data_IF_883462396881
#
_entry.id   IF_883462396881
#
_cell.length_a   1.000
_cell.length_b   1.000
_cell.length_c   1.000
_cell.angle_alpha   90.00
_cell.angle_beta   90.00
_cell.angle_gamma   90.00
#
_symmetry.space_group_name_H-M   'P 1'
#
loop_
_entity.id
_entity.type
_entity.pdbx_description
1 polymer ?
#
# COMPACT_ATOMS: atom_id res chain seq x y z
N UNK A 1 -7.13 49.43 -16.04
CA UNK A 1 -7.95 48.71 -14.78
C UNK A 1 -7.31 47.52 -14.51
N UNK A 2 -6.75 46.85 -13.45
CA UNK A 2 -6.20 45.87 -13.39
C UNK A 2 -7.30 44.81 -13.64
N UNK A 3 -6.57 43.66 -14.79
CA UNK A 3 -7.55 42.51 -14.60
C UNK A 3 -7.21 41.41 -13.45
N UNK A 4 -8.53 41.34 -13.03
CA UNK A 4 -8.24 40.31 -11.81
C UNK A 4 -7.95 38.94 -12.25
N UNK A 5 -7.82 37.94 -11.45
CA UNK A 5 -6.90 36.63 -12.09
C UNK A 5 -7.93 35.85 -12.44
N UNK A 6 -9.58 35.69 -12.54
CA UNK A 6 -10.17 35.59 -13.26
C UNK A 6 -10.36 35.88 -14.74
N UNK A 7 -10.48 36.89 -15.14
CA UNK A 7 -10.15 37.72 -16.02
C UNK A 7 -8.91 37.17 -17.29
N UNK A 8 -7.25 37.30 -16.42
CA UNK A 8 -6.85 36.90 -17.13
C UNK A 8 -6.59 35.16 -17.24
N UNK A 9 -7.33 34.22 -16.67
CA UNK A 9 -7.80 32.81 -16.87
C UNK A 9 -8.73 32.87 -17.95
N UNK A 10 -9.42 33.78 -18.04
CA UNK A 10 -10.87 33.76 -19.20
C UNK A 10 -9.87 33.73 -20.72
N UNK A 11 -9.06 34.84 -20.34
CA UNK A 11 -8.41 35.27 -21.68
C UNK A 11 -7.39 34.57 -22.43
N UNK A 12 -6.85 33.53 -21.13
CA UNK A 12 -5.58 32.54 -21.40
C UNK A 12 -6.50 31.38 -21.99
N UNK A 13 -8.17 31.06 -21.47
CA UNK A 13 -8.61 29.90 -21.59
C UNK A 13 -8.98 30.32 -23.33
N UNK A 14 -9.80 31.32 -23.44
CA UNK A 14 -9.67 31.96 -24.79
C UNK A 14 -9.00 31.56 -26.03
N UNK A 15 -7.70 32.16 -25.61
CA UNK A 15 -6.14 32.29 -26.59
C UNK A 15 -6.20 30.40 -26.51
N UNK A 16 -6.13 30.16 -25.93
CA UNK A 16 -5.89 28.22 -25.78
C UNK A 16 -6.81 27.86 -26.61
N UNK A 17 -8.12 28.08 -26.71
CA UNK A 17 -9.49 27.75 -27.56
C UNK A 17 -9.43 27.96 -29.00
N UNK A 18 -8.40 28.75 -29.19
CA UNK A 18 -7.79 29.46 -30.75
C UNK A 18 -6.86 28.55 -31.27
N UNK A 19 -5.77 28.73 -30.43
CA UNK A 19 -4.41 27.41 -30.25
C UNK A 19 -4.40 26.05 -30.24
N UNK A 20 -5.46 25.28 -30.03
CA UNK A 20 -5.45 23.75 -29.56
C UNK A 20 -4.46 23.70 -28.57
N UNK A 21 -4.70 24.69 -27.53
CA UNK A 21 -3.56 24.58 -25.96
C UNK A 21 -4.50 24.23 -24.86
N UNK A 22 -4.50 23.66 -24.14
CA UNK A 22 -5.52 22.97 -22.85
C UNK A 22 -5.03 23.96 -21.55
N UNK A 23 -5.34 24.37 -20.50
CA UNK A 23 -4.76 24.82 -19.26
C UNK A 23 -5.25 24.24 -18.11
N UNK A 24 -4.63 23.71 -17.23
CA UNK A 24 -5.04 22.53 -16.41
C UNK A 24 -4.03 22.78 -15.23
N UNK A 25 -4.56 22.89 -14.05
CA UNK A 25 -4.17 22.72 -12.41
C UNK A 25 -3.47 21.79 -12.72
N UNK A 26 -2.19 22.00 -12.52
CA UNK A 26 -1.05 20.59 -12.35
C UNK A 26 -1.24 19.83 -10.76
N UNK A 27 -0.85 18.49 -11.04
CA UNK A 27 -0.72 17.48 -9.62
C UNK A 27 0.18 18.00 -8.88
N UNK A 28 -0.49 17.65 -7.72
CA UNK A 28 1.18 18.73 -6.46
C UNK A 28 1.70 19.61 -6.12
N UNK A 29 1.70 20.43 -7.53
CA UNK A 29 1.62 21.83 -7.74
C UNK A 29 0.87 22.62 -7.49
N UNK A 30 0.79 23.77 -7.23
CA UNK A 30 0.34 25.23 -7.35
C UNK A 30 -0.02 25.37 -8.53
N UNK A 31 0.33 25.29 -9.74
CA UNK A 31 0.90 25.79 -11.09
C UNK A 31 0.23 25.60 -11.74
N UNK A 32 -0.15 26.04 -12.70
CA UNK A 32 -0.88 25.74 -14.39
C UNK A 32 -0.01 25.31 -15.34
N UNK A 33 -0.96 24.32 -16.33
CA UNK A 33 -0.19 23.55 -16.95
C UNK A 33 -0.45 24.13 -18.49
N UNK A 34 0.20 24.77 -19.35
CA UNK A 34 -0.34 24.95 -20.56
C UNK A 34 0.49 23.75 -21.50
N UNK A 35 -0.31 23.01 -22.31
CA UNK A 35 -0.09 22.01 -22.98
C UNK A 35 -0.94 22.23 -24.23
N UNK A 36 -0.48 21.16 -25.18
CA UNK A 36 -1.40 20.88 -26.51
C UNK A 36 -2.33 19.60 -26.40
N UNK A 37 -3.69 20.08 -26.88
CA UNK A 37 -4.78 19.19 -26.90
C UNK A 37 -4.60 17.52 -27.40
N UNK A 38 -3.88 17.84 -28.40
CA UNK A 38 -3.53 16.16 -29.09
C UNK A 38 -2.18 15.50 -27.82
N UNK A 39 -1.62 16.03 -27.53
CA UNK A 39 -0.15 15.61 -26.42
C UNK A 39 -1.53 15.16 -25.26
N UNK A 40 -2.65 15.62 -24.46
CA UNK A 40 -3.23 15.50 -23.68
C UNK A 40 -4.29 14.32 -24.17
N UNK A 41 -4.77 14.31 -25.34
CA UNK A 41 -5.58 13.14 -25.76
C UNK A 41 -5.35 12.07 -26.05
N UNK A 42 -3.60 12.35 -26.59
CA UNK A 42 -2.69 11.10 -26.72
C UNK A 42 -2.25 10.43 -25.13
N UNK A 43 -1.82 10.61 -24.53
CA UNK A 43 -1.75 10.68 -23.08
C UNK A 43 -2.72 9.89 -22.28
N UNK A 44 -3.99 10.81 -22.57
CA UNK A 44 -4.96 9.75 -22.14
C UNK A 44 -5.37 8.24 -22.78
N UNK A 45 -5.26 8.46 -24.12
CA UNK A 45 -5.41 7.05 -24.96
C UNK A 45 -4.23 5.83 -24.40
N UNK A 46 -3.38 6.32 -24.28
CA UNK A 46 -2.37 5.53 -23.68
C UNK A 46 -2.49 5.13 -22.39
N UNK A 47 -2.73 5.93 -21.66
CA UNK A 47 -3.48 5.45 -19.92
C UNK A 47 -4.35 4.10 -20.11
N UNK A 48 -5.45 4.36 -20.78
CA UNK A 48 -6.22 3.71 -21.02
C UNK A 48 -6.18 2.49 -21.24
N UNK A 49 -5.17 2.68 -22.56
CA UNK A 49 -5.15 0.76 -23.49
C UNK A 49 -3.98 0.58 -22.28
N UNK A 50 -2.88 0.92 -22.06
CA UNK A 50 -2.44 0.16 -21.14
C UNK A 50 -2.67 -0.53 -19.33
N UNK A 51 -3.73 0.25 -19.18
CA UNK A 51 -4.22 0.07 -18.23
C UNK A 51 -5.07 -1.10 -17.83
N UNK A 52 -6.11 -0.54 -19.27
CA UNK A 52 -7.72 -2.09 -19.49
C UNK A 52 -8.22 -1.96 -18.14
N UNK A 53 -8.59 -0.84 -17.31
CA UNK A 53 -8.95 0.02 -16.09
C UNK A 53 -10.97 -0.15 -16.69
N UNK A 54 -11.01 0.61 -18.35
CA UNK A 54 -12.36 1.55 -18.42
C UNK A 54 -12.31 0.55 -19.77
N UNK A 55 -14.27 -0.01 -19.84
CA UNK A 55 -14.61 -0.36 -20.67
C UNK A 55 -15.71 0.44 -21.23
N UNK A 56 -15.01 0.45 -22.77
CA UNK A 56 -15.66 1.63 -23.79
C UNK A 56 -17.45 1.25 -23.98
N UNK A 57 -18.27 1.73 -23.80
CA UNK A 57 -19.78 1.23 -23.61
C UNK A 57 -21.08 1.92 -25.11
N UNK A 58 -19.73 3.02 -26.00
CA UNK A 58 -20.74 3.85 -26.78
C UNK A 58 -20.88 5.43 -26.28
N UNK A 59 -21.78 5.81 -26.90
CA UNK A 59 -22.24 7.18 -26.88
C UNK A 59 -23.77 7.51 -26.31
N UNK A 60 -24.48 6.30 -25.62
CA UNK A 60 -25.82 6.11 -25.21
C UNK A 60 -25.43 6.70 -23.32
N UNK A 61 -25.64 7.68 -22.93
CA UNK A 61 -26.57 8.29 -21.77
C UNK A 61 -26.42 6.85 -20.35
N UNK A 62 -25.63 6.56 -19.79
CA UNK A 62 -25.60 5.31 -18.76
C UNK A 62 -26.30 6.13 -17.58
N UNK A 63 -26.69 7.39 -17.48
CA UNK A 63 -27.53 7.68 -16.08
C UNK A 63 -28.40 7.37 -15.86
N UNK A 64 -29.49 7.20 -16.62
CA UNK A 64 -31.07 6.54 -16.56
C UNK A 64 -30.82 5.44 -15.86
N UNK A 65 -30.53 4.27 -16.59
CA UNK A 65 -29.96 2.96 -16.05
C UNK A 65 -29.57 2.76 -14.84
N UNK A 66 -28.15 4.12 -14.48
CA UNK A 66 -27.59 3.43 -13.11
C UNK A 66 -28.61 4.42 -12.13
N UNK A 67 -29.24 4.90 -12.13
CA UNK A 67 -30.54 5.51 -11.26
C UNK A 67 -31.18 4.42 -10.95
N UNK A 68 -31.69 4.00 -12.05
CA UNK A 68 -32.60 2.85 -11.78
C UNK A 68 -32.12 1.63 -10.36
N UNK A 69 -31.01 0.97 -11.76
CA UNK A 69 -29.97 0.57 -10.47
C UNK A 69 -30.12 0.43 -9.48
N UNK A 70 -29.59 1.86 -8.92
CA UNK A 70 -29.13 2.06 -7.52
C UNK A 70 -30.26 2.20 -6.48
N UNK A 71 -31.43 2.79 -7.28
CA UNK A 71 -32.63 2.98 -6.43
C UNK A 71 -33.31 1.10 -6.33
N UNK A 72 -32.77 0.46 -7.32
CA UNK A 72 -33.91 -0.96 -7.58
C UNK A 72 -32.76 -1.43 -6.18
N UNK A 73 -32.12 -1.31 -6.21
CA UNK A 73 -30.66 -2.08 -5.56
C UNK A 73 -31.40 -1.99 -3.97
N UNK A 74 -31.11 -0.71 -3.89
CA UNK A 74 -31.33 -0.25 -2.15
C UNK A 74 -33.14 -0.32 -1.88
N UNK A 75 -34.07 -0.71 -2.89
CA UNK A 75 -35.48 -1.07 -2.57
C UNK A 75 -35.22 -2.79 -2.14
N UNK A 76 -34.56 -3.27 -2.52
CA UNK A 76 -34.45 -4.68 -2.71
C UNK A 76 -34.02 -5.33 -1.61
N UNK A 77 -32.70 -4.30 -0.72
CA UNK A 77 -32.31 -4.89 0.44
C UNK A 77 -33.02 -3.99 1.37
N UNK A 78 -34.12 -3.49 1.43
CA UNK A 78 -35.14 -2.96 2.20
C UNK A 78 -36.49 -3.86 2.25
N UNK A 79 -36.53 -4.12 1.08
CA UNK A 79 -37.78 -5.29 1.31
C UNK A 79 -37.46 -6.85 1.89
N UNK A 80 -36.06 -6.78 1.55
CA UNK A 80 -35.89 -8.02 1.83
C UNK A 80 -34.96 -8.08 3.58
N UNK A 81 -35.26 -6.76 4.30
CA UNK A 81 -34.66 -6.29 5.68
C UNK A 81 -33.39 -6.43 6.07
N UNK A 82 -32.79 -6.38 5.15
CA UNK A 82 -31.13 -6.15 4.84
C UNK A 82 -30.81 -4.39 5.59
N UNK A 83 -31.90 -3.26 4.83
CA UNK A 83 -31.46 -2.22 5.83
C UNK A 83 -33.45 -1.43 5.88
N UNK A 84 -32.82 -1.28 7.01
CA UNK A 84 -34.35 -0.20 7.54
C UNK A 84 -34.98 0.95 6.70
N UNK A 85 -36.04 1.25 6.94
CA UNK A 85 -36.96 2.54 6.30
C UNK A 85 -36.17 3.59 6.12
N UNK A 86 -35.18 3.82 6.98
CA UNK A 86 -34.63 4.80 7.92
C UNK A 86 -33.36 5.11 7.14
N UNK A 87 -32.69 3.77 6.80
CA UNK A 87 -31.40 3.42 6.35
C UNK A 87 -31.73 3.96 4.80
N UNK A 88 -33.11 3.18 3.71
CA UNK A 88 -33.06 3.16 2.35
C UNK A 88 -33.45 5.16 2.56
N UNK A 89 -33.96 5.49 3.49
CA UNK A 89 -34.20 7.29 2.92
C UNK A 89 -33.11 7.66 2.71
N UNK A 90 -32.48 7.59 3.85
CA UNK A 90 -31.00 8.16 3.80
C UNK A 90 -29.77 7.76 2.45
N UNK A 91 -29.72 6.41 2.25
CA UNK A 91 -29.00 6.48 1.10
C UNK A 91 -29.22 6.54 -0.64
N UNK A 92 -31.17 5.84 -0.57
CA UNK A 92 -31.56 6.85 -1.80
C UNK A 92 -31.52 8.05 -2.64
N UNK A 93 -31.59 8.00 -3.69
CA UNK A 93 -30.99 9.27 -4.47
C UNK A 93 -32.47 9.63 -5.29
N UNK A 94 -32.44 10.84 -5.60
CA UNK A 94 -33.74 11.20 -7.03
C UNK A 94 -32.95 11.88 -8.17
N UNK A 95 -34.07 11.81 -9.48
CA UNK A 95 -33.29 11.68 -10.41
C UNK A 95 -32.64 13.30 -10.69
N UNK A 96 -33.09 14.14 -10.13
CA UNK A 96 -32.65 15.88 -10.08
C UNK A 96 -31.59 15.98 -9.24
N UNK A 97 -30.95 15.01 -8.01
CA UNK A 97 -29.59 15.27 -7.53
C UNK A 97 -28.81 14.91 -7.79
N UNK A 98 -28.43 13.93 -8.96
CA UNK A 98 -27.87 13.35 -9.83
C UNK A 98 -26.83 13.49 -11.13
N UNK A 99 -25.73 13.22 -11.28
CA UNK A 99 -25.28 13.32 -12.32
C UNK A 99 -24.05 12.30 -12.61
N UNK A 100 -24.09 11.87 -14.02
CA UNK A 100 -22.87 11.24 -14.07
C UNK A 100 -21.83 11.63 -13.74
N UNK A 101 -20.15 10.73 -13.85
CA UNK A 101 -19.28 11.06 -13.07
C UNK A 101 -18.63 11.67 -14.53
N UNK A 102 -17.53 12.62 -14.02
CA UNK A 102 -16.62 12.74 -15.70
C UNK A 102 -15.41 12.50 -14.98
N UNK A 103 -14.43 12.03 -16.16
CA UNK A 103 -13.06 11.71 -16.43
C UNK A 103 -12.24 12.50 -17.03
N UNK A 104 -11.32 12.88 -16.08
CA UNK A 104 -10.36 14.24 -16.57
C UNK A 104 -8.78 13.73 -16.04
N UNK A 105 -7.86 14.48 -16.53
CA UNK A 105 -6.48 13.75 -16.29
C UNK A 105 -5.55 15.30 -15.68
N UNK A 106 -5.02 14.67 -14.91
CA UNK A 106 -4.46 16.25 -13.99
C UNK A 106 -3.27 15.70 -14.65
N UNK A 107 -2.28 16.65 -15.38
CA UNK A 107 -0.98 16.91 -15.16
C UNK A 107 0.26 17.01 -13.80
N UNK A 108 1.27 15.75 -14.43
CA UNK A 108 2.05 15.62 -12.88
C UNK A 108 3.42 16.17 -13.68
N UNK A 109 3.39 17.60 -13.62
CA UNK A 109 4.44 18.48 -14.26
C UNK A 109 5.74 18.00 -13.77
N UNK A 110 6.11 17.32 -12.14
CA UNK A 110 7.29 17.54 -11.61
C UNK A 110 7.92 16.24 -11.64
N UNK A 111 7.08 15.07 -12.81
CA UNK A 111 7.91 13.67 -13.33
C UNK A 111 8.12 14.29 -15.08
N UNK A 112 8.88 13.87 -15.07
CA UNK A 112 9.61 13.56 -16.54
C UNK A 112 8.66 13.28 -17.58
N UNK A 113 8.67 13.90 -18.65
CA UNK A 113 7.49 13.79 -19.82
C UNK A 113 6.17 13.85 -19.32
N UNK A 114 5.95 14.65 -18.08
CA UNK A 114 4.52 15.26 -17.51
C UNK A 114 3.65 13.92 -18.19
N UNK A 115 3.87 12.79 -17.32
CA UNK A 115 2.53 12.02 -17.47
C UNK A 115 1.46 12.58 -16.43
N UNK A 116 0.10 11.78 -16.69
CA UNK A 116 -1.02 12.13 -16.37
C UNK A 116 -1.86 11.75 -15.36
N UNK A 117 -2.42 11.98 -14.17
CA UNK A 117 -2.96 11.41 -13.27
C UNK A 117 -4.61 11.44 -13.85
N UNK A 118 -5.59 10.16 -13.45
CA UNK A 118 -6.90 9.74 -14.02
C UNK A 118 -7.36 10.67 -12.53
N UNK A 119 -8.64 11.19 -12.53
CA UNK A 119 -9.41 11.44 -11.71
C UNK A 119 -10.92 11.61 -12.23
N UNK A 120 -11.78 11.03 -11.43
CA UNK A 120 -13.16 10.61 -11.80
C UNK A 120 -13.78 11.62 -11.42
N UNK A 121 -14.49 12.63 -11.18
CA UNK A 121 -15.16 13.74 -10.63
C UNK A 121 -16.86 12.87 -10.49
N UNK A 122 -16.92 12.37 -9.29
CA UNK A 122 -18.46 12.06 -9.16
C UNK A 122 -19.08 12.75 -7.58
N UNK A 123 -19.48 14.25 -7.36
CA UNK A 123 -19.82 13.82 -6.32
C UNK A 123 -21.16 14.29 -6.28
N UNK A 124 -21.85 14.13 -7.58
CA UNK A 124 -23.18 13.50 -8.00
C UNK A 124 -23.50 12.31 -8.63
N UNK A 125 -22.67 11.71 -8.34
CA UNK A 125 -22.86 10.29 -8.91
C UNK A 125 -23.71 9.92 -8.29
N UNK A 126 -24.51 8.81 -9.09
CA UNK A 126 -26.19 7.90 -8.21
C UNK A 126 -25.40 6.76 -7.11
N UNK A 127 -24.19 6.40 -7.36
CA UNK A 127 -23.47 5.68 -5.88
C UNK A 127 -22.67 7.25 -4.52
N UNK A 128 -22.66 8.03 -4.59
CA UNK A 128 -22.43 9.14 -3.82
C UNK A 128 -22.72 8.95 -2.56
N UNK A 129 -23.98 8.92 -2.38
CA UNK A 129 -24.85 8.79 -0.78
C UNK A 129 -23.95 7.77 0.01
N UNK A 130 -23.90 6.18 -1.08
CA UNK A 130 -24.05 4.86 -0.58
C UNK A 130 -22.27 5.22 -0.11
N UNK A 131 -21.41 5.80 -0.91
CA UNK A 131 -19.64 6.23 -1.17
C UNK A 131 -19.61 7.02 0.58
N UNK A 132 -20.20 7.86 0.61
CA UNK A 132 -19.73 8.50 1.31
C UNK A 132 -20.59 7.92 2.77
N UNK A 133 -21.72 7.45 2.75
CA UNK A 133 -21.90 6.97 4.33
C UNK A 133 -21.18 5.79 4.67
N UNK A 134 -20.53 4.96 4.03
CA UNK A 134 -19.32 3.99 4.04
C UNK A 134 -18.19 4.56 4.27
N UNK A 135 -17.90 5.33 3.98
CA UNK A 135 -16.60 6.05 4.46
C UNK A 135 -16.35 6.96 5.57
N UNK A 136 -17.75 7.50 5.95
CA UNK A 136 -18.33 8.40 7.07
C UNK A 136 -18.39 6.71 8.42
N UNK A 137 -19.05 5.89 8.00
CA UNK A 137 -19.00 5.28 8.66
C UNK A 137 -17.15 4.09 9.08
N UNK A 138 -16.46 3.89 8.11
CA UNK A 138 -15.52 3.07 8.33
C UNK A 138 -14.20 3.57 8.85
N UNK A 139 -14.19 5.02 7.91
CA UNK A 139 -12.86 5.46 8.19
C UNK A 139 -12.60 6.08 9.32
N UNK A 140 -13.64 6.51 10.14
CA UNK A 140 -12.94 6.45 12.13
C UNK A 140 -12.74 5.55 12.55
N UNK A 141 -13.02 3.93 12.15
CA UNK A 141 -12.86 2.62 12.14
C UNK A 141 -11.50 2.35 11.74
N UNK A 142 -10.86 2.51 10.66
CA UNK A 142 -9.56 2.44 10.74
C UNK A 142 -8.84 3.08 11.01
N UNK A 143 -8.64 4.51 10.90
CA UNK A 143 -8.15 5.80 11.87
C UNK A 143 -7.55 5.46 13.05
N UNK A 144 -8.29 4.67 14.36
CA UNK A 144 -8.07 4.21 15.17
C UNK A 144 -7.50 2.46 15.62
N UNK A 145 -7.53 2.10 14.27
CA UNK A 145 -6.98 0.85 14.26
C UNK A 145 -5.31 0.72 14.21
N UNK A 146 -5.10 1.81 13.00
CA UNK A 146 -4.04 1.87 12.52
C UNK A 146 -3.07 3.32 12.93
N UNK A 147 -3.83 4.28 14.24
CA UNK A 147 -3.14 5.07 14.67
C UNK A 147 -1.69 4.70 14.83
N UNK A 148 -1.13 3.62 15.39
CA UNK A 148 0.19 3.25 15.31
C UNK A 148 1.11 3.60 14.26
N UNK A 149 0.67 2.91 12.71
CA UNK A 149 1.55 2.75 11.80
C UNK A 149 1.01 3.43 10.67
N UNK A 150 -0.01 4.45 10.81
CA UNK A 150 -0.55 5.40 9.99
C UNK A 150 -0.56 6.69 10.59
N UNK A 151 0.39 7.90 9.57
CA UNK A 151 0.25 9.38 9.79
C UNK A 151 -1.16 10.33 9.13
N UNK A 152 -1.12 10.79 10.28
CA UNK A 152 -2.34 11.30 9.73
C UNK A 152 -2.43 13.42 10.09
N UNK A 153 -0.99 13.37 10.64
CA UNK A 153 -0.32 14.65 11.10
C UNK A 153 1.20 14.84 11.26
N UNK A 154 1.73 15.63 10.32
CA UNK A 154 3.23 15.95 10.29
C UNK A 154 4.14 16.35 11.88
N UNK A 155 2.96 17.07 13.08
CA UNK A 155 3.38 17.84 14.05
C UNK A 155 3.11 15.74 14.86
N UNK A 156 2.70 14.90 14.81
CA UNK A 156 2.57 13.64 15.44
C UNK A 156 3.80 12.70 15.28
N UNK A 157 3.93 12.58 13.64
CA UNK A 157 5.01 11.99 13.18
C UNK A 157 6.47 12.59 13.60
N UNK A 158 6.62 13.97 13.75
CA UNK A 158 7.97 14.56 14.25
C UNK A 158 8.07 14.57 15.78
N UNK A 159 7.37 14.17 16.35
CA UNK A 159 7.29 13.87 17.72
C UNK A 159 7.60 12.73 17.95
N UNK A 160 7.10 11.34 17.29
CA UNK A 160 7.40 10.04 17.42
C UNK A 160 9.09 9.71 17.07
N UNK A 161 9.11 10.41 16.33
CA UNK A 161 10.45 10.52 15.79
C UNK A 161 12.13 10.68 16.93
N UNK A 162 11.50 12.01 17.08
CA UNK A 162 12.00 12.98 18.77
C UNK A 162 12.15 12.37 19.25
N UNK A 163 11.05 11.10 19.62
CA UNK A 163 11.54 11.04 21.03
C UNK A 163 11.84 9.34 20.83
N UNK A 164 11.80 8.75 19.71
CA UNK A 164 12.25 7.56 19.32
C UNK A 164 14.31 7.86 19.28
N UNK A 165 14.56 9.10 18.96
CA UNK A 165 15.81 9.53 18.38
C UNK A 165 16.28 9.23 19.57
N UNK A 166 15.78 10.17 20.92
CA UNK A 166 16.55 9.81 22.07
C UNK A 166 17.13 9.02 22.85
N UNK A 167 16.72 7.95 22.55
CA UNK A 167 16.78 6.40 22.76
C UNK A 167 17.92 5.53 21.88
N UNK A 168 17.08 5.51 20.74
CA UNK A 168 17.39 4.58 19.64
C UNK A 168 18.21 4.78 18.50
N UNK A 169 18.24 6.02 18.01
CA UNK A 169 19.00 6.66 16.83
C UNK A 169 20.51 6.31 17.28
N UNK A 170 21.53 6.02 16.21
CA UNK A 170 22.71 5.77 15.90
C UNK A 170 23.17 5.95 14.39
N UNK A 171 24.85 6.03 14.38
CA UNK A 171 25.34 6.00 13.42
C UNK A 171 24.97 4.97 11.99
N UNK A 172 24.52 3.91 12.46
CA UNK A 172 23.92 3.11 11.44
C UNK A 172 21.99 3.04 11.54
N UNK A 173 21.35 4.00 11.76
CA UNK A 173 20.34 4.73 11.48
C UNK A 173 20.02 5.00 10.24
N UNK A 174 19.22 4.02 9.31
CA UNK A 174 18.50 4.00 7.98
C UNK A 174 17.06 5.05 8.29
N UNK A 175 16.76 5.88 7.38
CA UNK A 175 16.10 6.12 7.04
C UNK A 175 15.40 5.94 5.34
N UNK A 176 14.34 5.08 5.37
CA UNK A 176 13.63 4.67 4.07
C UNK A 176 12.40 5.35 3.69
N UNK A 177 12.36 5.47 2.68
CA UNK A 177 10.72 6.03 2.17
C UNK A 177 10.44 5.25 0.79
N UNK A 178 9.27 4.44 0.69
CA UNK A 178 8.79 3.88 -0.25
C UNK A 178 7.40 4.56 -0.71
N UNK A 179 7.73 4.60 -1.78
CA UNK A 179 6.29 5.18 -2.85
C UNK A 179 5.66 4.08 -3.46
N UNK A 180 4.37 4.09 -2.90
CA UNK A 180 3.45 2.85 -3.97
C UNK A 180 3.27 3.56 -5.20
N UNK A 181 3.76 2.49 -6.52
CA UNK A 181 3.15 3.13 -7.44
C UNK A 181 1.71 2.66 -7.37
N UNK A 182 0.64 3.85 -8.28
CA UNK A 182 -0.21 3.60 -8.83
C UNK A 182 -1.83 2.85 -7.56
N UNK A 183 -1.54 3.21 -6.30
CA UNK A 183 -2.28 2.20 -5.24
C UNK A 183 -3.78 2.21 -5.75
N UNK A 184 -4.44 3.07 -5.80
CA UNK A 184 -5.84 3.13 -6.01
C UNK A 184 -6.44 2.79 -7.69
N UNK A 185 -5.29 2.87 -8.21
CA UNK A 185 -5.55 1.73 -9.59
C UNK A 185 -4.92 0.03 -9.68
N UNK A 186 -4.55 -0.10 -8.94
CA UNK A 186 -3.78 -1.40 -8.51
C UNK A 186 -4.91 -2.03 -7.56
N UNK A 187 -5.45 -1.67 -6.85
CA UNK A 187 -6.04 -2.65 -5.99
C UNK A 187 -7.37 -3.37 -6.61
N UNK A 188 -7.32 -5.35 -6.24
CA UNK A 188 -8.20 -5.59 -6.99
C UNK A 188 -9.91 -5.29 -6.10
N UNK A 189 -10.46 -4.78 -7.13
CA UNK A 189 -11.79 -4.30 -6.29
C UNK A 189 -12.59 -5.56 -4.96
N UNK A 190 -12.89 -6.67 -5.32
CA UNK A 190 -12.68 -7.80 -4.50
C UNK A 190 -11.99 -7.82 -3.32
N UNK A 191 -10.47 -8.10 -3.10
CA UNK A 191 -9.61 -7.55 -2.32
C UNK A 191 -10.14 -6.55 -1.63
N UNK A 192 -10.05 -5.52 -2.16
CA UNK A 192 -10.37 -4.22 -1.26
C UNK A 192 -11.56 -4.11 -0.32
N UNK A 193 -12.49 -4.55 -1.26
CA UNK A 193 -14.53 -4.80 -0.31
C UNK A 193 -13.65 -6.07 0.53
N UNK A 194 -12.89 -6.62 0.72
CA UNK A 194 -12.68 -7.69 1.61
C UNK A 194 -11.39 -7.45 2.63
N UNK A 195 -11.02 -6.01 2.67
CA UNK A 195 -10.48 -5.60 3.40
C UNK A 195 -11.29 -5.43 4.47
N UNK A 196 -12.16 -4.17 3.84
CA UNK A 196 -13.18 -3.82 5.17
C UNK A 196 -13.89 -5.28 5.98
N UNK A 197 -14.08 -6.71 5.78
CA UNK A 197 -14.50 -7.51 6.37
C UNK A 197 -13.37 -8.04 7.20
N UNK A 198 -11.91 -8.08 6.51
CA UNK A 198 -11.39 -8.37 7.43
C UNK A 198 -11.11 -7.54 8.78
N UNK A 199 -11.15 -5.84 8.96
CA UNK A 199 -11.04 -5.15 9.22
C UNK A 199 -12.17 -4.80 10.81
N UNK A 200 -13.51 -5.59 10.09
CA UNK A 200 -14.74 -5.42 10.89
C UNK A 200 -14.46 -6.72 11.55
N UNK A 201 -13.52 -7.78 11.13
CA UNK A 201 -13.39 -8.86 12.22
C UNK A 201 -12.17 -8.48 13.20
N UNK A 202 -11.15 -8.14 12.80
CA UNK A 202 -10.67 -7.76 13.77
C UNK A 202 -10.77 -6.55 14.46
N UNK A 203 -11.84 -6.24 14.96
CA UNK A 203 -12.13 -5.05 15.88
C UNK A 203 -13.53 -5.82 16.34
N UNK A 204 -13.91 -7.26 16.03
CA UNK A 204 -14.60 -8.15 16.36
C UNK A 204 -15.91 -7.31 16.61
N UNK A 205 -16.42 -6.64 15.39
CA UNK A 205 -17.29 -5.91 14.90
C UNK A 205 -18.15 -6.68 14.53
N UNK A 206 -20.18 -7.04 14.87
CA UNK A 206 -20.96 -7.66 14.09
C UNK A 206 -21.89 -6.75 13.52
N UNK A 207 -21.75 -5.31 13.62
CA UNK A 207 -22.97 -4.48 13.05
C UNK A 207 -21.78 -3.17 13.20
N UNK A 208 -22.16 -2.07 12.15
CA UNK A 208 -21.45 -0.92 12.42
C UNK A 208 -22.69 0.25 11.91
N UNK A 209 -23.31 0.88 13.03
CA UNK A 209 -24.03 1.83 12.95
C UNK A 209 -25.78 1.81 12.74
N UNK A 210 -26.11 0.27 13.20
CA UNK A 210 -27.11 -0.55 12.61
C UNK A 210 -27.24 -1.31 11.10
N UNK A 211 -26.30 -1.28 10.66
CA UNK A 211 -25.85 -2.21 9.74
C UNK A 211 -24.90 -3.51 10.31
N UNK A 212 -25.63 -4.74 9.63
CA UNK A 212 -24.68 -5.91 9.52
C UNK A 212 -23.38 -5.90 8.38
N UNK A 213 -22.58 -6.21 9.23
CA UNK A 213 -20.96 -6.06 8.15
C UNK A 213 -21.45 -6.92 7.14
N UNK A 214 -22.16 -7.86 6.25
CA UNK A 214 -22.73 -8.51 5.14
C UNK A 214 -23.24 -7.38 4.37
N UNK A 215 -23.87 -6.44 4.96
CA UNK A 215 -24.79 -5.08 4.41
C UNK A 215 -23.86 -4.27 3.89
N UNK A 216 -22.78 -3.80 4.69
CA UNK A 216 -21.41 -2.98 4.19
C UNK A 216 -21.25 -3.57 3.07
N UNK A 217 -20.14 -4.80 3.31
CA UNK A 217 -19.81 -5.35 2.06
C UNK A 217 -20.53 -5.83 0.85
N UNK A 218 -21.96 -5.80 1.10
CA UNK A 218 -22.62 -5.59 -0.22
C UNK A 218 -22.60 -4.20 -0.79
N UNK A 219 -22.84 -3.35 0.18
CA UNK A 219 -23.33 -1.59 -0.32
C UNK A 219 -21.82 -1.53 -0.84
N UNK A 220 -20.73 -1.83 -0.22
CA UNK A 220 -19.18 -1.52 -0.79
C UNK A 220 -19.27 -2.17 -2.28
N UNK A 221 -19.42 -3.42 -2.38
CA UNK A 221 -19.36 -4.29 -3.49
C UNK A 221 -20.43 -3.09 -4.89
N UNK A 222 -21.18 -3.01 -4.48
CA UNK A 222 -22.44 -1.97 -5.21
C UNK A 222 -21.57 -0.94 -5.46
N UNK A 223 -20.97 0.32 -4.84
CA UNK A 223 -20.31 1.20 -5.49
C UNK A 223 -18.78 0.67 -6.37
N UNK A 224 -18.75 -0.07 -5.74
CA UNK A 224 -16.99 -0.61 -6.48
C UNK A 224 -17.45 -1.15 -8.29
N UNK A 225 -18.88 -1.82 -7.93
CA UNK A 225 -19.01 -2.06 -9.45
C UNK A 225 -19.54 -1.22 -10.43
N UNK A 226 -20.22 -0.23 -9.80
CA UNK A 226 -21.36 0.72 -10.58
C UNK A 226 -20.34 1.89 -10.59
N UNK A 227 -19.36 1.92 -11.31
CA UNK A 227 -18.59 3.23 -11.31
C UNK A 227 -18.56 3.28 -13.20
N UNK A 228 -19.33 4.31 -13.74
CA UNK A 228 -19.97 4.78 -14.74
C UNK A 228 -19.05 6.19 -14.90
N UNK A 229 -18.74 6.57 -15.90
CA UNK A 229 -18.76 7.76 -16.07
C UNK A 229 -18.20 8.30 -17.63
N UNK A 230 -18.31 9.29 -17.97
CA UNK A 230 -18.34 10.40 -19.11
C UNK A 230 -16.89 10.62 -19.96
N UNK A 231 -16.10 10.40 -20.99
CA UNK A 231 -14.92 11.68 -21.18
C UNK A 231 -14.96 11.48 -22.68
N UNK A 232 -14.78 12.68 -22.97
CA UNK A 232 -14.58 13.23 -24.29
C UNK A 232 -15.97 12.57 -25.23
N UNK A 233 -17.23 13.13 -24.40
CA UNK A 233 -18.62 12.92 -25.06
C UNK A 233 -18.86 11.36 -25.32
N UNK A 234 -17.90 10.51 -24.73
CA UNK A 234 -18.45 8.55 -24.70
C UNK A 234 -18.51 8.25 -23.39
N UNK A 235 -18.68 7.39 -23.07
CA UNK A 235 -19.24 6.62 -21.99
C UNK A 235 -18.47 5.36 -21.39
N UNK A 236 -18.26 5.34 -20.40
CA UNK A 236 -17.31 4.46 -20.12
C UNK A 236 -17.70 3.37 -18.48
N UNK A 237 -17.41 2.58 -18.58
CA UNK A 237 -17.36 1.35 -17.11
C UNK A 237 -16.35 1.30 -16.55
N UNK A 238 -15.82 1.44 -15.35
CA UNK A 238 -14.31 1.10 -14.93
C UNK A 238 -15.02 0.11 -14.33
N UNK A 239 -14.08 -1.32 -14.61
CA UNK A 239 -13.84 -2.78 -14.88
C UNK A 239 -12.77 -3.07 -13.34
N UNK A 240 -12.01 -2.38 -13.70
CA UNK A 240 -10.90 -2.80 -12.23
C UNK A 240 -10.30 -1.61 -11.75
N UNK A 241 -9.86 -1.67 -10.54
CA UNK A 241 -9.45 -0.97 -9.50
C UNK A 241 -10.68 0.19 -9.43
N UNK A 242 -10.10 1.14 -8.20
CA UNK A 242 -11.00 1.79 -7.71
C UNK A 242 -11.45 3.47 -8.36
N UNK A 243 -12.27 3.74 -8.35
CA UNK A 243 -12.69 4.79 -9.02
C UNK A 243 -11.55 6.43 -8.20
N UNK A 244 -10.61 6.54 -8.68
CA UNK A 244 -9.84 7.79 -8.40
C UNK A 244 -10.75 9.05 -8.00
N UNK A 245 -11.25 9.57 -6.51
CA UNK A 245 -12.18 10.12 -6.78
C UNK A 245 -13.55 10.13 -5.61
N UNK A 246 -13.16 8.71 -5.75
CA UNK A 246 -14.59 8.24 -4.73
C UNK A 246 -13.92 8.45 -3.41
N UNK A 247 -15.33 9.20 -2.32
CA UNK A 247 -14.79 8.55 -0.78
C UNK A 247 -14.13 7.45 -0.43
N UNK A 248 -15.15 6.37 -0.44
CA UNK A 248 -14.80 4.66 -0.54
C UNK A 248 -13.56 4.14 -0.88
N UNK A 249 -13.14 4.81 -2.39
CA UNK A 249 -11.79 4.09 -2.51
C UNK A 249 -10.64 4.68 -1.76
N UNK A 250 -10.03 5.94 -1.47
CA UNK A 250 -9.14 6.55 -0.94
C UNK A 250 -9.53 5.73 0.32
N UNK A 251 -10.70 5.29 1.78
CA UNK A 251 -10.25 4.60 2.69
C UNK A 251 -10.31 2.92 2.23
N UNK A 252 -11.13 2.30 1.37
CA UNK A 252 -10.35 0.46 1.04
C UNK A 252 -9.31 0.63 0.41
N UNK A 253 -8.06 1.90 -0.07
CA UNK A 253 -6.83 1.58 -0.35
C UNK A 253 -6.41 1.47 0.99
N UNK A 254 -6.31 2.10 2.11
CA UNK A 254 -5.70 2.55 2.65
C UNK A 254 -6.23 1.56 4.06
N UNK A 255 -7.04 0.86 4.14
CA UNK A 255 -7.89 -0.48 4.80
C UNK A 255 -6.81 -1.68 4.36
N UNK A 256 -6.75 -2.21 2.69
CA UNK A 256 -6.26 -3.16 2.58
C UNK A 256 -4.66 -3.28 2.24
N UNK A 257 -3.92 -1.97 1.94
CA UNK A 257 -2.30 -1.74 2.41
C UNK A 257 -2.02 -1.75 3.73
N UNK A 258 -2.70 -1.64 4.97
CA UNK A 258 -2.81 -1.92 6.58
C UNK A 258 -2.92 -3.28 6.75
N UNK A 259 -3.43 -4.38 6.02
CA UNK A 259 -3.24 -5.92 5.94
C UNK A 259 -2.20 -6.13 5.42
N UNK A 260 -2.20 -6.06 4.42
CA UNK A 260 -1.00 -5.70 2.84
C UNK A 260 0.40 -5.85 3.36
N UNK A 261 0.76 -4.98 4.31
CA UNK A 261 2.37 -4.45 4.88
C UNK A 261 1.88 -4.83 6.76
N UNK A 262 1.12 -5.47 6.94
CA UNK A 262 0.89 -5.76 8.75
C UNK A 262 2.51 -6.90 9.11
N UNK A 263 2.85 -7.58 8.35
CA UNK A 263 3.86 -8.57 8.65
C UNK A 263 5.12 -7.91 8.81
N UNK A 264 5.43 -6.68 7.77
CA UNK A 264 6.88 -5.96 7.74
C UNK A 264 6.83 -4.89 8.28
N UNK A 265 5.26 -4.44 8.62
CA UNK A 265 4.81 -2.96 10.14
C UNK A 265 5.29 -3.71 11.63
N UNK A 266 5.09 -5.31 11.77
CA UNK A 266 5.69 -5.71 12.37
C UNK A 266 6.85 -6.13 13.15
N UNK A 267 7.19 -6.87 11.94
CA UNK A 267 9.04 -6.76 12.13
C UNK A 267 9.81 -5.65 12.37
N UNK A 268 9.20 -4.18 11.81
CA UNK A 268 9.98 -3.18 12.12
C UNK A 268 9.76 -2.80 13.31
N UNK A 269 8.76 -3.02 13.89
CA UNK A 269 8.30 -2.57 15.49
C UNK A 269 9.16 -3.71 16.25
N UNK A 270 9.06 -5.03 15.96
CA UNK A 270 10.12 -5.56 16.60
C UNK A 270 11.56 -5.54 16.60
N UNK A 271 12.25 -4.83 15.67
CA UNK A 271 13.34 -4.39 15.85
C UNK A 271 13.64 -3.00 16.28
N UNK A 272 12.78 -2.68 17.18
CA UNK A 272 12.73 -0.99 17.64
C UNK A 272 12.45 -0.15 16.79
N UNK A 273 12.34 -0.62 15.39
CA UNK A 273 12.36 0.60 14.35
C UNK A 273 10.42 1.45 14.28
N UNK A 274 10.86 2.04 13.68
CA UNK A 274 9.52 3.06 12.89
C UNK A 274 8.42 2.78 11.70
N UNK A 275 7.61 2.74 11.69
CA UNK A 275 6.89 2.14 10.03
C UNK A 275 5.65 3.65 10.39
N UNK A 276 5.55 4.18 9.00
CA UNK A 276 4.73 4.73 9.02
C UNK A 276 4.06 5.06 7.46
N UNK A 277 3.08 4.99 7.63
CA UNK A 277 2.11 5.23 5.99
C UNK A 277 1.33 6.10 5.96
N UNK A 278 1.33 7.26 5.13
CA UNK A 278 0.75 8.08 4.85
C UNK A 278 -0.05 7.83 3.17
N UNK A 279 -1.07 7.52 3.10
CA UNK A 279 -1.69 7.44 1.79
C UNK A 279 -0.85 6.01 0.87
N UNK A 280 0.09 6.73 -0.01
CA UNK A 280 1.04 6.32 -0.83
C UNK A 280 2.43 6.22 -0.37
N UNK A 281 2.90 6.97 0.61
CA UNK A 281 4.13 7.03 0.94
C UNK A 281 4.50 5.89 2.38
N UNK A 282 5.58 5.55 2.05
CA UNK A 282 5.94 4.52 3.22
C UNK A 282 7.01 5.31 3.59
N UNK A 283 6.90 5.59 5.34
CA UNK A 283 8.63 6.24 5.60
C UNK A 283 9.21 5.41 6.94
N UNK A 284 9.98 4.26 6.76
CA UNK A 284 10.61 3.33 7.59
C UNK A 284 12.21 4.14 8.47
N UNK A 285 12.08 4.18 9.83
CA UNK A 285 13.62 4.19 10.56
C UNK A 285 13.59 2.85 11.27
N UNK A 286 15.09 2.20 10.77
CA UNK A 286 15.50 1.37 11.55
C UNK A 286 17.02 1.11 11.56
N UNK A 287 17.83 0.63 12.11
CA UNK A 287 18.94 0.15 12.50
C UNK A 287 19.55 -1.28 12.03
N UNK A 288 18.48 -1.81 11.33
CA UNK A 288 19.41 -2.99 10.46
C UNK A 288 20.12 -2.22 9.41
N UNK A 289 20.78 -3.44 9.33
CA UNK A 289 21.39 -3.18 8.15
C UNK A 289 20.96 -2.97 6.33
N UNK A 290 21.15 -1.94 5.86
CA UNK A 290 20.67 -1.84 4.79
C UNK A 290 19.93 -3.51 3.57
N UNK A 291 20.98 -4.18 3.75
CA UNK A 291 20.85 -5.66 3.07
C UNK A 291 19.31 -6.14 3.96
N UNK A 292 19.14 -6.66 5.04
CA UNK A 292 18.48 -7.09 5.83
C UNK A 292 16.84 -6.20 5.54
N UNK A 293 16.55 -4.98 5.07
CA UNK A 293 15.90 -4.12 5.01
C UNK A 293 15.24 -4.19 3.60
N UNK A 294 15.95 -4.31 2.65
CA UNK A 294 15.82 -4.80 1.21
C UNK A 294 15.23 -6.19 1.01
N UNK A 295 16.38 -7.41 1.60
CA UNK A 295 15.39 -8.61 2.00
C UNK A 295 14.17 -8.51 2.66
N UNK A 296 13.46 -7.92 3.07
CA UNK A 296 12.19 -7.48 3.62
C UNK A 296 11.39 -7.19 2.81
N UNK A 297 11.97 -6.24 2.14
CA UNK A 297 10.93 -5.17 1.23
C UNK A 297 10.67 -6.22 -0.59
N UNK A 298 11.66 -6.75 -0.57
CA UNK A 298 11.81 -7.89 -1.62
C UNK A 298 10.92 -9.08 -1.57
N UNK A 299 10.29 -9.08 -0.39
CA UNK A 299 8.66 -10.34 -0.15
C UNK A 299 7.71 -9.49 -0.71
N UNK A 300 7.69 -8.22 -0.69
CA UNK A 300 6.83 -6.98 -0.56
C UNK A 300 6.47 -6.73 -2.37
N UNK A 301 7.23 -6.82 -3.12
CA UNK A 301 8.07 -6.65 -4.91
C UNK A 301 6.44 -7.36 -5.19
N UNK A 302 5.47 -6.21 -5.84
CA UNK A 302 4.47 -7.33 -6.38
C UNK A 302 4.36 -7.37 -7.86
N UNK A 303 5.34 -7.29 -7.97
CA UNK A 303 5.56 -8.15 -9.31
C UNK A 303 6.80 -8.71 -10.09
N UNK A 304 6.99 -9.51 -10.69
CA UNK A 304 8.21 -10.30 -11.52
C UNK A 304 8.90 -9.06 -11.89
N UNK A 305 8.50 -8.05 -12.08
CA UNK A 305 8.97 -6.83 -13.33
C UNK A 305 9.75 -6.33 -12.08
N UNK A 306 9.09 -5.87 -11.03
CA UNK A 306 9.54 -4.91 -10.13
C UNK A 306 10.97 -5.60 -9.26
N UNK A 307 10.42 -7.33 -8.91
CA UNK A 307 11.51 -7.87 -8.84
C UNK A 307 13.08 -7.73 -9.54
N UNK A 308 12.69 -7.49 -10.58
CA UNK A 308 13.77 -7.58 -11.17
C UNK A 308 14.72 -6.35 -11.39
N UNK A 309 13.73 -5.28 -11.29
CA UNK A 309 14.41 -3.63 -11.30
C UNK A 309 15.02 -3.51 -10.21
N UNK A 310 14.69 -4.17 -8.79
CA UNK A 310 15.29 -3.78 -7.71
C UNK A 310 16.47 -4.81 -7.51
N UNK A 311 16.51 -5.94 -8.05
CA UNK A 311 17.33 -7.27 -7.93
C UNK A 311 18.83 -6.36 -8.82
N UNK A 312 18.78 -5.87 -10.17
CA UNK A 312 19.21 -4.83 -10.76
C UNK A 312 19.88 -3.56 -9.67
N UNK A 313 19.32 -2.94 -9.51
CA UNK A 313 19.60 -1.78 -8.42
C UNK A 313 20.48 -2.24 -7.46
N UNK A 314 20.24 -3.25 -6.40
CA UNK A 314 21.01 -3.42 -5.61
C UNK A 314 22.40 -4.27 -5.96
N UNK A 315 22.28 -4.83 -7.39
CA UNK A 315 23.41 -5.52 -8.31
C UNK A 315 24.77 -4.45 -8.75
N UNK A 316 23.97 -3.80 -9.44
CA UNK A 316 24.59 -1.94 -9.82
C UNK A 316 25.16 -1.64 -8.07
N UNK A 317 24.52 -1.78 -7.01
CA UNK A 317 24.81 -0.97 -5.91
C UNK A 317 26.16 -1.82 -5.32
N UNK A 318 25.59 -2.84 -5.34
CA UNK A 318 27.16 -3.77 -4.54
C UNK A 318 28.43 -3.89 -5.48
N UNK A 319 28.27 -3.67 -7.25
CA UNK A 319 30.01 -3.59 -7.84
C UNK A 319 29.90 -2.12 -8.25
N UNK A 320 29.43 -1.13 -7.55
CA UNK A 320 29.18 0.32 -7.42
C UNK A 320 30.46 0.32 -5.94
N UNK A 321 30.35 -0.42 -4.90
CA UNK A 321 30.77 -0.49 -3.74
C UNK A 321 32.08 -2.07 -3.77
N UNK A 322 32.39 -2.43 -5.36
CA UNK A 322 33.74 -2.45 -5.37
C UNK A 322 33.24 -4.92 -5.08
N UNK A 323 32.34 -4.88 -5.13
CA UNK A 323 32.28 -6.11 -4.34
C UNK A 323 32.06 -6.91 -5.71
N UNK A 324 32.78 -8.70 -5.73
CA UNK A 324 32.67 -9.64 -6.86
C UNK A 324 32.06 -9.92 -7.20
N UNK A 325 31.47 -9.77 -9.07
CA UNK A 325 30.60 -10.06 -9.41
C UNK A 325 30.11 -11.49 -9.48
N UNK A 326 30.87 -12.34 -8.64
CA UNK A 326 30.81 -13.96 -8.04
C UNK A 326 30.46 -14.21 -6.65
N UNK A 327 30.25 -13.19 -6.05
CA UNK A 327 29.58 -13.05 -4.91
C UNK A 327 28.71 -12.37 -4.39
N UNK A 328 28.12 -11.49 -5.44
CA UNK A 328 26.84 -11.09 -5.12
C UNK A 328 25.89 -11.95 -6.29
N UNK A 329 26.28 -12.89 -7.01
CA UNK A 329 25.19 -13.37 -7.14
C UNK A 329 25.13 -14.86 -6.41
N UNK A 330 26.28 -15.18 -5.54
CA UNK A 330 26.30 -16.14 -5.39
C UNK A 330 24.89 -16.12 -3.70
N UNK A 331 24.96 -14.32 -3.13
CA UNK A 331 24.27 -14.53 -2.61
C UNK A 331 22.64 -14.23 -2.72
N UNK A 332 22.53 -13.47 -3.97
CA UNK A 332 21.10 -13.70 -4.54
C UNK A 332 20.66 -14.88 -4.60
N UNK A 333 21.12 -16.19 -4.73
CA UNK A 333 21.12 -17.44 -5.03
C UNK A 333 20.67 -18.26 -3.57
N UNK A 334 21.56 -17.90 -2.55
CA UNK A 334 21.50 -17.95 -1.11
C UNK A 334 20.61 -17.71 -0.75
N UNK A 335 19.76 -16.66 -1.62
CA UNK A 335 18.68 -15.83 -0.51
C UNK A 335 17.32 -16.48 -1.20
N UNK A 336 17.31 -17.12 -2.46
CA UNK A 336 16.10 -18.08 -2.68
C UNK A 336 16.62 -19.71 -2.40
N UNK A 337 17.05 -20.01 -1.91
CA UNK A 337 17.81 -21.29 -1.51
C UNK A 337 17.23 -21.77 -0.26
N UNK A 338 17.10 -20.10 0.53
CA UNK A 338 16.34 -20.38 1.65
C UNK A 338 15.13 -20.40 2.00
N UNK A 339 14.23 -20.20 0.89
CA UNK A 339 13.15 -20.56 0.76
C UNK A 339 12.80 -21.39 0.11
N UNK A 340 13.51 -22.78 0.15
CA UNK A 340 13.11 -23.42 -0.82
C UNK A 340 12.61 -23.73 -2.40
N UNK A 341 13.28 -22.07 -2.86
CA UNK A 341 13.21 -21.97 -4.46
C UNK A 341 14.33 -22.39 -5.13
N UNK A 342 14.46 -23.77 -5.55
CA UNK A 342 15.74 -24.69 -6.43
C UNK A 342 15.47 -23.97 -7.84
N UNK A 343 14.33 -23.67 -8.52
CA UNK A 343 14.39 -23.00 -9.76
C UNK A 343 14.74 -21.70 -10.24
N UNK A 344 15.11 -20.97 -11.29
CA UNK A 344 14.59 -19.38 -11.43
C UNK A 344 13.51 -19.10 -11.98
N UNK A 345 13.42 -17.93 -10.72
CA UNK A 345 11.71 -16.86 -11.34
C UNK A 345 12.15 -16.63 -12.47
N UNK A 346 10.65 -16.58 -12.94
CA UNK A 346 9.91 -16.05 -14.28
C UNK A 346 8.58 -15.64 -14.03
N UNK A 347 8.12 -15.38 -15.23
CA UNK A 347 6.79 -14.35 -14.73
C UNK A 347 5.55 -15.46 -14.87
N UNK A 348 6.04 -16.64 -14.85
CA UNK A 348 4.80 -17.59 -14.45
C UNK A 348 4.94 -17.89 -13.32
N UNK A 349 6.02 -18.49 -12.64
CA UNK A 349 6.03 -19.49 -11.26
C UNK A 349 6.60 -17.94 -10.16
N UNK A 350 6.41 -16.65 -10.33
CA UNK A 350 7.00 -15.79 -9.40
C UNK A 350 5.79 -15.79 -8.08
N UNK A 351 4.47 -15.57 -9.02
CA UNK A 351 3.30 -14.97 -8.09
C UNK A 351 3.37 -15.88 -6.66
N UNK A 352 2.86 -17.75 -7.71
CA UNK A 352 2.91 -18.52 -6.58
C UNK A 352 4.30 -18.75 -5.27
N UNK A 353 5.55 -18.59 -5.68
CA UNK A 353 6.47 -18.41 -5.11
C UNK A 353 6.37 -17.21 -4.06
N UNK A 354 5.93 -16.15 -4.26
CA UNK A 354 6.05 -15.23 -3.61
C UNK A 354 4.75 -15.66 -2.40
N UNK A 355 3.55 -15.79 -2.71
CA UNK A 355 2.94 -16.17 -2.01
C UNK A 355 3.27 -17.11 -1.06
N UNK A 356 4.18 -18.00 -1.59
CA UNK A 356 4.10 -19.07 -0.40
C UNK A 356 5.23 -18.15 0.57
N UNK A 357 6.03 -17.38 0.25
CA UNK A 357 6.85 -17.08 1.06
C UNK A 357 6.04 -15.59 1.86
N UNK A 358 4.69 -15.33 1.14
CA UNK A 358 3.92 -14.07 2.39
C UNK A 358 3.53 -15.15 3.53
N UNK A 359 3.09 -16.52 2.76
CA UNK A 359 2.22 -17.50 3.77
C UNK A 359 3.05 -18.47 4.50
N UNK A 360 4.35 -18.36 4.37
CA UNK A 360 5.25 -18.98 5.68
C UNK A 360 4.95 -18.44 6.90
N UNK A 361 4.93 -19.68 7.85
CA UNK A 361 4.56 -19.02 9.02
C UNK A 361 5.74 -17.88 9.86
N UNK A 362 5.69 -16.88 10.05
CA UNK A 362 7.00 -16.28 10.81
C UNK A 362 7.33 -17.10 11.74
N UNK A 363 8.63 -17.70 11.82
CA UNK A 363 9.34 -18.60 12.73
C UNK A 363 9.55 -18.00 14.33
N UNK A 364 8.41 -17.97 14.57
CA UNK A 364 8.43 -17.36 16.18
C UNK A 364 9.55 -17.89 16.58
N UNK A 365 10.55 -16.60 17.26
CA UNK A 365 11.55 -17.00 17.96
C UNK A 365 11.24 -17.79 19.14
N UNK A 366 11.62 -18.75 19.76
CA UNK A 366 11.49 -19.15 20.81
C UNK A 366 11.86 -18.08 21.75
N UNK A 367 10.94 -17.66 22.48
CA UNK A 367 11.08 -16.85 23.60
C UNK A 367 11.76 -17.37 24.76
N UNK A 368 13.35 -16.85 24.65
CA UNK A 368 13.92 -16.90 25.61
C UNK A 368 13.85 -16.34 27.19
N UNK A 369 14.12 -16.96 27.99
CA UNK A 369 13.86 -16.36 29.15
C UNK A 369 15.87 -16.36 29.61
N UNK A 370 15.57 -14.43 29.70
CA UNK A 370 16.81 -14.50 29.92
C UNK A 370 17.40 -14.02 31.16
N UNK A 371 16.54 -14.19 32.24
CA UNK A 371 16.80 -14.70 33.80
C UNK A 371 17.42 -15.96 33.92
N UNK A 372 17.33 -16.97 32.59
CA UNK A 372 18.38 -18.11 32.83
C UNK A 372 19.57 -18.92 31.46
N UNK A 373 19.12 -17.68 30.62
CA UNK A 373 20.01 -17.97 29.54
C UNK A 373 20.86 -16.96 28.81
N UNK A 374 22.10 -17.08 28.76
CA UNK A 374 22.80 -15.92 28.13
C UNK A 374 22.94 -16.29 26.63
N UNK A 375 23.29 -15.49 26.13
CA UNK A 375 24.13 -15.70 24.80
C UNK A 375 25.40 -15.00 24.42
N UNK A 376 26.24 -15.86 24.48
CA UNK A 376 27.64 -15.57 23.72
C UNK A 376 27.93 -15.73 22.56
N UNK A 377 28.14 -14.66 21.83
CA UNK A 377 28.51 -14.16 20.44
C UNK A 377 29.95 -13.90 20.29
N UNK A 378 30.62 -15.16 19.14
CA UNK A 378 31.73 -14.91 19.00
C UNK A 378 32.26 -15.24 17.44
N UNK A 379 32.96 -14.29 17.22
CA UNK A 379 33.53 -14.54 15.62
C UNK A 379 34.17 -15.57 15.24
N UNK A 380 33.93 -16.51 14.84
CA UNK A 380 34.19 -17.74 14.59
C UNK A 380 35.19 -18.22 13.51
N UNK A 381 36.50 -18.39 14.15
CA UNK A 381 37.86 -18.31 13.07
C UNK A 381 38.05 -20.25 13.05
N UNK A 382 38.81 -20.51 12.05
CA UNK A 382 39.01 -21.85 11.59
C UNK A 382 39.69 -22.72 12.64
N UNK A 383 40.72 -21.74 13.48
CA UNK A 383 41.31 -22.16 14.90
C UNK A 383 40.38 -23.06 16.16
N UNK A 384 39.16 -22.47 15.83
CA UNK A 384 37.99 -22.80 17.23
C UNK A 384 37.20 -24.14 17.12
N UNK A 385 37.39 -24.94 16.64
CA UNK A 385 36.93 -26.07 16.14
C UNK A 385 36.17 -26.66 17.60
N UNK A 386 37.60 -26.68 18.58
CA UNK A 386 36.93 -27.08 19.62
C UNK A 386 36.65 -25.84 20.82
N UNK A 387 36.08 -25.12 20.99
CA UNK A 387 36.16 -24.08 21.54
C UNK A 387 34.76 -24.04 22.00
N UNK A 388 33.69 -24.45 21.66
CA UNK A 388 32.18 -25.07 22.35
C UNK A 388 32.61 -25.89 23.63
N UNK A 389 33.20 -27.07 22.96
CA UNK A 389 33.41 -27.82 24.26
C UNK A 389 34.42 -27.67 25.60
N UNK A 390 35.54 -27.21 24.87
CA UNK A 390 36.41 -26.29 26.20
C UNK A 390 35.63 -25.42 26.64
N UNK A 391 34.82 -24.77 26.16
CA UNK A 391 33.71 -23.34 26.81
C UNK A 391 33.05 -24.11 27.56
N UNK A 392 32.20 -25.28 27.20
CA UNK A 392 31.40 -25.55 28.46
C UNK A 392 32.12 -26.41 29.66
N UNK A 393 33.72 -26.87 29.40
CA UNK A 393 33.94 -27.90 30.49
C UNK A 393 34.96 -26.06 31.17
N UNK A 394 35.63 -25.39 30.56
CA UNK A 394 35.81 -24.04 31.64
C UNK A 394 34.54 -23.81 32.54
N UNK A 395 33.12 -23.75 31.77
CA UNK A 395 32.06 -23.28 32.29
C UNK A 395 32.28 -23.30 33.10
N UNK A 396 32.17 -25.17 33.61
CA UNK A 396 31.51 -25.55 34.66
C UNK A 396 32.83 -25.75 35.81
N UNK A 397 33.98 -25.72 35.20
CA UNK A 397 35.12 -25.86 36.02
C UNK A 397 35.17 -24.34 37.10
N UNK A 398 34.77 -23.46 36.74
CA UNK A 398 35.01 -21.97 37.00
C UNK A 398 33.56 -21.76 37.61
N UNK A 399 32.47 -21.96 37.39
CA UNK A 399 31.36 -21.50 37.77
C UNK A 399 30.35 -22.80 38.07
N UNK A 400 31.07 -23.90 38.59
CA UNK A 400 29.97 -24.67 38.70
C UNK A 400 29.46 -25.10 40.02
N UNK A 401 30.10 -24.31 40.78
CA UNK A 401 29.38 -23.91 42.20
C UNK A 401 29.06 -22.67 42.78
N UNK A 402 28.93 -21.96 41.54
CA UNK A 402 28.18 -20.61 41.61
C UNK A 402 26.93 -20.13 41.34
N UNK A 403 26.32 -19.20 42.36
CA UNK A 403 24.86 -19.23 41.86
C UNK A 403 24.49 -18.58 40.76
N UNK A 404 25.47 -18.59 39.44
CA UNK A 404 25.39 -18.07 38.14
C UNK A 404 25.53 -19.55 37.66
N UNK A 405 25.65 -21.06 37.87
CA UNK A 405 25.23 -22.24 37.54
C UNK A 405 24.19 -22.45 37.03
N UNK A 406 22.94 -21.76 37.14
CA UNK A 406 21.51 -21.94 36.94
C UNK A 406 21.60 -21.27 35.01
N UNK A 407 22.31 -20.48 35.34
CA UNK A 407 22.21 -19.66 33.96
C UNK A 407 22.94 -20.72 33.04
N UNK A 408 22.47 -20.68 31.99
CA UNK A 408 22.91 -21.91 30.75
C UNK A 408 23.78 -21.20 29.80
N UNK A 409 24.59 -21.41 29.18
CA UNK A 409 25.15 -20.26 28.40
C UNK A 409 24.95 -21.01 26.84
N UNK A 410 24.34 -20.47 26.33
CA UNK A 410 24.06 -21.14 24.61
C UNK A 410 25.09 -20.25 23.90
N UNK A 411 25.82 -20.98 22.55
CA UNK A 411 26.88 -20.33 21.75
C UNK A 411 26.32 -20.57 20.75
N UNK A 412 26.30 -19.00 20.10
CA UNK A 412 25.78 -18.81 18.75
C UNK A 412 26.59 -18.74 17.56
N UNK A 413 26.36 -20.02 16.68
CA UNK A 413 27.51 -19.25 15.66
C UNK A 413 26.65 -19.70 14.05
N UNK A 414 27.04 -18.61 13.38
CA UNK A 414 26.34 -18.66 11.80
C UNK A 414 26.69 -20.09 11.07
N UNK A 415 27.57 -20.91 11.51
CA UNK A 415 28.07 -22.58 11.01
C UNK A 415 27.52 -23.11 11.92
N UNK A 416 26.05 -23.91 11.85
CA UNK A 416 25.60 -24.69 12.34
C UNK A 416 26.32 -26.19 12.49
N UNK A 417 26.96 -26.52 11.31
CA UNK A 417 27.61 -27.44 11.19
C UNK A 417 28.78 -27.75 12.28
N UNK A 418 28.98 -26.87 12.83
CA UNK A 418 30.23 -26.76 13.57
C UNK A 418 29.90 -26.55 15.62
N UNK A 419 28.73 -26.78 15.61
CA UNK A 419 28.17 -27.03 17.20
C UNK A 419 28.07 -28.44 16.91
#
# INVERSE_FOLDING_TARGET
SQMNQNDIIELINSQASQSQVFNLKSDKSKVFHLGKIEDYRKKSKEYIEKTQAYKYLGNEDRLPDLIQRTNKYLLDLRLTKWITQKQYELLSIKPNEVELAHLYYSPKVHKSGTPQRPIISGLKHPTIKISKFLDDLLRPLFDKMAQETTVTSDFKLVKKLNEWSKVNMNQNTIFCTIDVIDLYTMIPQVEGVLSWKKMLDYLKLKKANGFKVETIIRLSRFVMQNNYFSYDGQFYHQIRDGAMGSPLTLTIANCYMFFFEQALAKQIKNGVGLYFQYIDDLFIVINWSTRYLLKQIDRYCSTYQTYLDEREKLRITLLLNKYPNKFIEQQFNSVLLKYSIDEPLNMINYDEYRQNVLDSPSKEHVRIDYDKVMFIHFTYCLSMKAFPLKFHTLWSKYFGESPINEIIPVLGTRNVKNL
#
